data_IF_767199317303
#
_entry.id   IF_767199317303
#
_cell.length_a   1.000
_cell.length_b   1.000
_cell.length_c   1.000
_cell.angle_alpha   90.00
_cell.angle_beta   90.00
_cell.angle_gamma   90.00
#
_symmetry.space_group_name_H-M   'P 1'
#
loop_
_entity.id
_entity.type
_entity.pdbx_description
1 polymer ?
#
# COMPACT_ATOMS: atom_id res chain seq x y z
N UNK A 1 41.00 71.45 9.18
CA UNK A 1 39.74 69.99 9.93
C UNK A 1 39.65 69.45 8.70
N UNK A 2 39.66 68.22 8.88
CA UNK A 2 39.77 67.18 8.01
C UNK A 2 39.30 66.09 8.61
N UNK A 3 37.89 65.87 8.74
CA UNK A 3 37.06 64.72 9.46
C UNK A 3 37.38 63.32 8.86
N UNK A 4 38.13 62.24 9.33
CA UNK A 4 38.02 61.00 8.95
C UNK A 4 36.29 60.33 8.76
N UNK A 5 36.35 59.76 7.61
CA UNK A 5 35.50 59.02 7.26
C UNK A 5 35.27 57.29 7.89
N UNK A 6 34.67 56.91 8.90
CA UNK A 6 34.67 55.53 9.28
C UNK A 6 34.37 54.98 8.10
N UNK A 7 34.19 54.17 7.02
CA UNK A 7 34.05 52.65 6.76
C UNK A 7 33.72 51.83 7.45
N UNK A 8 32.39 51.70 7.62
CA UNK A 8 31.32 50.83 8.20
C UNK A 8 31.87 49.50 7.61
N UNK A 9 32.40 48.56 7.43
CA UNK A 9 32.17 47.21 7.21
C UNK A 9 31.14 46.48 7.65
N UNK A 10 29.94 46.01 7.17
CA UNK A 10 28.86 45.68 7.54
C UNK A 10 28.93 43.90 7.12
N UNK A 11 29.64 43.56 7.91
CA UNK A 11 29.85 42.01 7.33
C UNK A 11 28.74 41.12 7.74
N UNK A 12 28.17 40.81 6.75
CA UNK A 12 26.58 40.18 6.54
C UNK A 12 27.10 38.72 6.82
N UNK A 13 26.75 38.28 8.14
CA UNK A 13 26.87 36.33 8.67
C UNK A 13 26.01 35.77 8.00
N UNK A 14 26.08 35.47 7.00
CA UNK A 14 24.77 34.57 5.90
C UNK A 14 25.06 33.27 6.92
N UNK A 15 24.23 32.83 7.54
CA UNK A 15 23.76 31.84 8.89
C UNK A 15 23.11 30.67 7.79
N UNK A 16 23.94 29.67 6.87
CA UNK A 16 23.58 28.53 6.23
C UNK A 16 23.04 27.57 7.64
N UNK A 17 21.62 27.80 6.88
CA UNK A 17 21.09 26.99 8.29
C UNK A 17 20.82 25.84 7.32
N UNK A 18 21.62 24.97 7.34
CA UNK A 18 21.44 23.45 6.70
C UNK A 18 20.12 22.43 7.48
N UNK A 19 19.14 22.68 6.57
CA UNK A 19 18.00 22.04 7.12
C UNK A 19 18.63 19.99 6.18
N UNK A 20 18.37 20.05 7.27
CA UNK A 20 18.65 18.13 7.09
C UNK A 20 17.27 17.70 6.92
N UNK A 21 17.54 17.28 5.39
CA UNK A 21 16.56 16.64 4.74
C UNK A 21 16.78 15.11 5.06
N UNK A 22 15.54 14.64 6.00
CA UNK A 22 15.38 13.24 6.24
C UNK A 22 14.93 12.62 5.05
N UNK A 23 15.49 11.35 4.29
CA UNK A 23 15.12 10.98 3.25
C UNK A 23 14.08 10.64 3.69
N UNK A 24 12.85 10.32 2.90
CA UNK A 24 11.30 9.52 2.43
C UNK A 24 11.28 8.43 2.09
N UNK A 25 10.71 7.28 2.53
CA UNK A 25 10.60 6.56 2.01
C UNK A 25 10.14 6.50 0.53
N UNK A 26 10.44 6.13 -0.38
CA UNK A 26 10.11 6.20 -2.16
C UNK A 26 8.78 5.24 -2.23
N UNK A 27 7.91 5.65 -3.23
CA UNK A 27 7.07 4.30 -3.45
C UNK A 27 7.88 3.15 -3.86
N UNK A 28 7.23 2.12 -3.34
CA UNK A 28 7.52 1.32 -3.52
C UNK A 28 7.14 -0.21 -2.50
N UNK A 29 7.16 -0.87 -3.07
CA UNK A 29 7.35 -2.30 -1.61
C UNK A 29 8.42 -2.74 -1.01
N UNK A 30 7.96 -2.77 -0.01
CA UNK A 30 9.25 -3.06 1.06
C UNK A 30 8.70 -4.01 1.82
N UNK A 31 9.85 -5.12 1.97
CA UNK A 31 9.36 -6.99 2.60
C UNK A 31 10.50 -6.38 3.91
N UNK A 32 10.39 -7.78 4.66
CA UNK A 32 11.10 -7.50 5.99
C UNK A 32 10.52 -8.91 6.67
N UNK A 33 11.39 -9.41 7.76
CA UNK A 33 10.52 -10.57 8.83
C UNK A 33 11.02 -10.04 9.71
N UNK A 34 10.94 -10.30 11.14
CA UNK A 34 11.43 -10.34 12.24
C UNK A 34 12.77 -11.10 12.63
N UNK A 35 13.64 -10.64 13.07
CA UNK A 35 15.20 -10.88 13.36
C UNK A 35 14.70 -12.23 14.45
N UNK A 36 13.55 -12.43 15.34
CA UNK A 36 13.57 -13.22 16.64
C UNK A 36 12.79 -14.10 15.92
N UNK A 37 12.02 -14.37 15.21
CA UNK A 37 11.03 -15.02 14.62
C UNK A 37 10.35 -14.69 12.77
N UNK A 38 11.70 -15.30 12.11
CA UNK A 38 11.64 -15.21 10.37
C UNK A 38 10.62 -15.46 9.80
N UNK A 39 9.54 -16.27 10.51
CA UNK A 39 8.32 -17.07 10.02
C UNK A 39 7.87 -15.47 9.78
N UNK A 40 7.38 -14.69 10.56
CA UNK A 40 6.62 -13.34 10.78
C UNK A 40 7.09 -12.48 9.38
N UNK A 41 6.51 -12.63 8.52
CA UNK A 41 6.50 -11.49 7.51
C UNK A 41 6.16 -10.34 7.42
N UNK A 42 6.78 -8.80 7.09
CA UNK A 42 6.36 -7.81 6.99
C UNK A 42 6.10 -6.80 6.19
N UNK A 43 5.19 -6.80 5.05
CA UNK A 43 4.90 -6.11 3.77
C UNK A 43 4.27 -4.72 3.81
N UNK A 44 4.73 -3.79 3.65
CA UNK A 44 4.68 -2.20 3.45
C UNK A 44 4.72 -1.78 1.55
N UNK A 45 3.62 -1.40 1.22
CA UNK A 45 2.99 -1.14 -0.20
C UNK A 45 2.68 0.04 0.08
N UNK A 46 3.85 1.00 -0.63
CA UNK A 46 3.11 2.75 -0.33
C UNK A 46 3.23 3.50 -1.54
N UNK A 47 2.77 4.03 -2.08
CA UNK A 47 3.01 5.13 -3.26
C UNK A 47 2.81 6.50 -2.80
N UNK A 48 2.47 7.18 -3.62
CA UNK A 48 2.55 8.85 -3.70
C UNK A 48 1.69 9.60 -2.28
N UNK A 49 0.60 8.58 -1.77
CA UNK A 49 -0.26 9.15 -0.91
C UNK A 49 -0.90 8.06 0.03
N UNK A 50 -0.61 6.70 -0.57
CA UNK A 50 -1.55 5.26 0.18
C UNK A 50 -0.78 4.75 0.84
N UNK A 51 -0.96 4.06 1.89
CA UNK A 51 -0.21 3.31 2.52
C UNK A 51 -0.82 2.04 3.29
N UNK A 52 -0.27 0.72 3.11
CA UNK A 52 -0.65 -0.67 3.45
C UNK A 52 0.35 -1.29 4.13
N UNK A 53 -0.18 -1.78 5.21
CA UNK A 53 0.90 -2.10 5.98
C UNK A 53 0.13 -4.00 6.13
N UNK A 54 1.02 -5.08 6.30
CA UNK A 54 0.51 -6.30 6.15
C UNK A 54 1.72 -7.00 7.05
N UNK A 55 0.89 -8.07 7.85
CA UNK A 55 1.47 -8.97 8.48
C UNK A 55 1.13 -10.38 8.23
N UNK A 56 2.03 -11.62 7.99
CA UNK A 56 1.20 -12.96 7.85
C UNK A 56 2.71 -13.83 8.31
N UNK A 57 2.59 -15.18 8.36
CA UNK A 57 3.33 -16.16 8.47
C UNK A 57 3.40 -16.89 7.31
N UNK A 58 4.90 -17.56 7.56
CA UNK A 58 5.38 -18.59 6.76
C UNK A 58 4.61 -19.85 6.50
N UNK A 59 4.03 -20.24 7.83
CA UNK A 59 3.21 -20.72 7.97
C UNK A 59 1.73 -20.23 7.94
N UNK A 60 0.91 -20.22 6.88
CA UNK A 60 0.28 -19.75 6.01
C UNK A 60 -0.80 -19.04 6.88
N UNK A 61 -0.58 -18.17 7.60
CA UNK A 61 -1.71 -17.62 8.96
C UNK A 61 -1.58 -15.73 8.46
N UNK A 62 -3.10 -15.61 8.08
CA UNK A 62 -2.92 -13.78 8.20
C UNK A 62 -3.02 -13.66 9.51
N UNK A 63 -2.25 -11.94 9.68
CA UNK A 63 -2.00 -11.78 11.81
C UNK A 63 -3.07 -10.74 11.26
N UNK A 64 -2.61 -9.39 10.70
CA UNK A 64 -3.44 -8.11 10.70
C UNK A 64 -3.06 -7.71 9.38
N UNK A 65 -3.89 -6.61 8.68
CA UNK A 65 -3.63 -5.46 7.66
C UNK A 65 -3.84 -4.27 8.06
N UNK A 66 -3.66 -2.85 7.96
CA UNK A 66 -3.98 -2.10 7.97
C UNK A 66 -3.46 -0.96 7.31
N UNK A 67 -4.46 0.19 6.49
CA UNK A 67 -3.43 0.90 5.82
C UNK A 67 -4.87 2.15 5.48
N UNK A 68 -4.30 3.28 4.44
CA UNK A 68 -5.17 4.73 4.64
C UNK A 68 -3.83 5.95 4.18
N UNK A 69 -4.71 7.08 3.72
CA UNK A 69 -4.02 8.18 3.34
C UNK A 69 -2.43 8.21 4.13
N UNK A 70 -1.56 8.73 3.64
CA UNK A 70 -0.35 8.74 4.44
C UNK A 70 0.31 10.62 4.45
N UNK A 71 0.69 10.95 5.08
CA UNK A 71 1.74 12.00 5.70
C UNK A 71 2.92 11.90 6.00
N UNK A 72 4.15 12.77 5.41
CA UNK A 72 5.31 12.24 6.17
C UNK A 72 5.72 13.91 6.65
N UNK A 73 5.65 13.72 8.59
CA UNK A 73 6.29 15.16 8.72
C UNK A 73 7.48 14.62 9.51
N UNK A 74 9.05 14.86 9.58
CA UNK A 74 10.11 14.49 9.59
C UNK A 74 10.54 12.91 9.60
N UNK A 75 10.61 12.53 10.59
CA UNK A 75 10.38 10.90 10.96
C UNK A 75 9.43 9.96 11.17
N UNK A 76 8.11 11.24 10.77
CA UNK A 76 7.03 10.65 11.18
C UNK A 76 5.96 9.86 10.37
N UNK A 77 5.39 9.07 10.01
CA UNK A 77 4.74 8.74 8.83
C UNK A 77 3.04 8.40 9.45
N UNK A 78 2.24 9.38 8.98
CA UNK A 78 1.08 9.62 9.71
C UNK A 78 -0.40 9.32 8.83
N UNK A 79 -0.75 8.16 9.60
CA UNK A 79 -1.70 7.15 8.47
C UNK A 79 -3.18 7.93 8.96
N UNK A 80 -4.30 8.24 8.17
CA UNK A 80 -5.34 8.19 8.37
C UNK A 80 -5.85 7.01 8.01
N UNK A 81 -6.73 6.00 8.58
CA UNK A 81 -6.53 4.36 7.70
C UNK A 81 -7.66 4.62 8.04
N UNK A 82 -8.10 3.71 6.24
CA UNK A 82 -9.35 3.75 5.63
C UNK A 82 -10.21 2.15 6.13
N UNK A 83 -8.69 1.30 6.72
CA UNK A 83 -9.18 0.42 7.11
C UNK A 83 -8.12 -0.24 8.07
N UNK A 84 -8.35 -1.34 8.97
CA UNK A 84 -7.85 -1.92 10.42
C UNK A 84 -8.02 -3.03 10.68
N UNK A 85 -8.03 -4.22 10.23
CA UNK A 85 -7.95 -5.47 10.24
C UNK A 85 -8.59 -5.95 11.88
N UNK A 86 -7.64 -5.02 12.95
CA UNK A 86 -8.18 -5.75 14.08
C UNK A 86 -9.07 -3.77 15.01
N UNK A 87 -9.55 -3.35 13.88
CA UNK A 87 -10.51 -2.07 14.39
C UNK A 87 -11.28 -2.89 15.46
N UNK A 88 -12.13 -3.83 15.32
CA UNK A 88 -13.13 -4.48 16.30
C UNK A 88 -12.67 -4.60 18.03
N UNK A 89 -11.35 -4.54 17.93
CA UNK A 89 -10.04 -5.00 19.31
C UNK A 89 -9.73 -3.40 19.64
N UNK A 90 -9.27 -2.70 18.66
CA UNK A 90 -8.41 -1.07 18.65
C UNK A 90 -9.07 -0.10 18.98
N UNK A 91 -9.97 0.02 17.86
CA UNK A 91 -10.67 1.31 17.65
C UNK A 91 -10.18 1.97 16.72
N UNK A 92 -8.78 1.68 16.85
CA UNK A 92 -7.34 2.95 15.70
C UNK A 92 -8.28 2.62 14.43
N UNK A 93 -8.26 4.33 14.13
CA UNK A 93 -8.41 4.85 12.80
C UNK A 93 -7.42 6.18 12.11
N UNK A 94 -6.38 6.31 13.23
CA UNK A 94 -5.33 7.22 13.23
C UNK A 94 -4.09 6.20 13.61
N UNK A 95 -3.00 6.39 13.11
CA UNK A 95 -1.60 5.73 13.30
C UNK A 95 -0.72 6.73 12.84
N UNK A 96 0.82 6.93 13.59
CA UNK A 96 1.65 7.80 13.27
C UNK A 96 3.19 6.25 13.67
N UNK A 97 3.19 6.58 12.75
CA UNK A 97 4.96 4.96 12.26
C UNK A 97 5.98 6.34 12.69
N UNK A 98 6.70 6.15 13.58
CA UNK A 98 8.29 6.51 13.70
C UNK A 98 9.14 5.74 12.33
N UNK A 99 9.80 6.13 11.79
CA UNK A 99 10.73 5.43 10.86
C UNK A 99 11.95 6.26 10.53
N UNK A 100 13.14 5.06 10.14
CA UNK A 100 14.37 5.98 9.95
C UNK A 100 15.06 4.75 8.33
N UNK A 101 15.62 5.86 7.11
CA UNK A 101 16.13 5.58 6.19
C UNK A 101 17.18 4.90 6.53
N UNK A 102 17.76 3.68 6.23
CA UNK A 102 19.23 3.61 6.16
C UNK A 102 19.82 2.62 4.89
N UNK A 103 19.89 3.68 3.96
CA UNK A 103 20.25 3.85 2.30
C UNK A 103 18.87 3.34 2.10
N UNK A 104 18.22 2.38 1.36
CA UNK A 104 17.57 2.02 0.58
C UNK A 104 16.02 1.16 1.80
N UNK A 105 17.09 0.57 2.59
CA UNK A 105 16.39 0.21 4.01
C UNK A 105 15.15 0.97 4.72
N UNK A 106 13.95 0.62 5.02
CA UNK A 106 13.25 1.07 5.70
C UNK A 106 12.81 0.74 6.96
N UNK A 107 13.40 1.43 8.31
CA UNK A 107 12.77 0.81 9.61
C UNK A 107 11.41 1.65 10.21
N UNK A 108 10.69 0.64 9.95
CA UNK A 108 9.27 1.18 10.65
C UNK A 108 9.25 0.54 12.49
N UNK A 109 8.80 1.46 12.87
CA UNK A 109 8.59 1.35 14.24
C UNK A 109 6.70 0.85 14.11
N UNK A 110 6.62 -0.24 14.63
CA UNK A 110 5.07 -0.81 14.14
C UNK A 110 4.85 -1.42 15.75
N UNK A 111 4.86 -0.81 17.15
CA UNK A 111 5.43 -1.45 18.67
C UNK A 111 7.13 -2.06 18.59
N UNK A 112 7.38 -2.60 17.72
CA UNK A 112 9.32 -2.45 17.53
C UNK A 112 9.74 -2.40 16.13
N UNK A 113 11.04 -2.41 16.27
CA UNK A 113 11.59 -1.76 14.93
C UNK A 113 10.95 -3.31 13.84
N UNK A 114 11.54 -3.07 12.59
CA UNK A 114 11.15 -3.46 11.57
C UNK A 114 11.77 -3.44 10.40
N UNK A 115 12.78 -4.13 9.79
CA UNK A 115 13.78 -3.74 8.94
C UNK A 115 13.01 -4.24 7.98
N UNK A 116 12.70 -3.63 6.67
CA UNK A 116 12.53 -3.50 5.21
C UNK A 116 12.81 -3.67 4.34
N UNK A 117 13.23 -4.19 3.47
CA UNK A 117 14.03 -3.77 2.08
C UNK A 117 12.96 -3.78 0.84
N UNK A 118 13.29 -2.77 0.15
CA UNK A 118 12.60 -2.45 -1.04
C UNK A 118 12.63 -4.12 -2.20
N UNK A 119 11.51 -4.31 -2.64
CA UNK A 119 11.60 -5.34 -3.69
C UNK A 119 12.43 -4.78 -4.82
N UNK A 120 12.47 -5.63 -6.01
CA UNK A 120 12.60 -5.45 -7.01
C UNK A 120 11.86 -4.90 -7.69
N UNK A 121 11.72 -3.41 -8.96
CA UNK A 121 11.07 -2.87 -9.17
C UNK A 121 10.41 -3.48 -10.49
N UNK A 122 8.89 -3.42 -10.82
CA UNK A 122 8.53 -4.48 -11.99
C UNK A 122 7.23 -3.42 -12.10
N UNK A 123 7.41 -3.14 -13.51
CA UNK A 123 6.66 -2.03 -14.33
C UNK A 123 5.65 -3.06 -14.74
N UNK A 124 3.91 -3.22 -14.57
CA UNK A 124 3.49 -4.32 -15.28
C UNK A 124 1.46 -3.17 -15.58
N UNK A 125 1.22 -3.98 -17.15
CA UNK A 125 0.10 -3.01 -17.46
C UNK A 125 -1.38 -2.79 -16.28
N UNK A 126 -1.54 -3.46 -15.51
CA UNK A 126 -2.06 -3.54 -14.11
C UNK A 126 -1.71 -2.40 -12.69
N UNK A 127 -0.61 -2.47 -12.71
CA UNK A 127 0.38 -1.44 -11.54
C UNK A 127 -0.68 -0.22 -10.80
N UNK A 128 -0.64 0.05 -10.14
CA UNK A 128 -1.88 1.10 -9.74
C UNK A 128 -2.61 0.52 -8.34
N UNK A 129 -3.61 1.54 -7.90
CA UNK A 129 -4.80 1.27 -7.06
C UNK A 129 -6.03 1.47 -8.23
N UNK A 130 -6.59 -0.15 -7.46
CA UNK A 130 -8.31 -0.32 -8.31
C UNK A 130 -9.77 -0.24 -7.03
N UNK A 131 -10.57 0.40 -7.89
CA UNK A 131 -11.80 0.00 -7.27
C UNK A 131 -12.66 -0.67 -8.07
N UNK A 132 -13.21 -1.29 -7.13
CA UNK A 132 -13.75 -2.42 -7.74
C UNK A 132 -14.93 -1.54 -8.03
N UNK A 133 -15.81 -1.54 -9.07
CA UNK A 133 -17.01 -0.55 -9.41
C UNK A 133 -18.28 -1.36 -9.76
N UNK A 134 -17.93 -2.06 -10.27
CA UNK A 134 -19.23 -2.89 -11.09
C UNK A 134 -18.92 -4.69 -11.47
N UNK A 135 -20.11 -5.42 -11.67
CA UNK A 135 -20.13 -6.43 -12.30
C UNK A 135 -20.11 -5.94 -13.78
N UNK A 136 -19.64 -6.84 -14.81
CA UNK A 136 -19.61 -6.56 -15.71
C UNK A 136 -21.10 -7.70 -16.95
N UNK A 137 -21.11 -7.52 -18.07
CA UNK A 137 -20.38 -6.28 -18.78
C UNK A 137 -20.94 -5.03 -17.89
N UNK A 138 -20.63 -4.16 -19.15
CA UNK A 138 -20.89 -2.97 -18.92
C UNK A 138 -22.43 -2.21 -19.15
N UNK A 139 -23.36 -2.11 -19.26
CA UNK A 139 -24.82 -1.89 -19.33
C UNK A 139 -24.98 -0.71 -19.06
N UNK A 140 -24.49 0.27 -18.48
CA UNK A 140 -24.50 1.36 -18.14
C UNK A 140 -25.29 1.16 -16.56
N UNK A 141 -25.27 0.33 -15.90
CA UNK A 141 -25.70 0.14 -14.03
C UNK A 141 -24.76 1.24 -13.58
N UNK A 142 -25.59 1.26 -11.97
CA UNK A 142 -24.46 2.42 -11.44
C UNK A 142 -23.07 1.24 -10.81
N UNK A 143 -22.79 2.10 -10.77
CA UNK A 143 -20.75 1.87 -10.43
C UNK A 143 -20.31 2.82 -9.00
N UNK A 144 -19.93 2.05 -8.33
CA UNK A 144 -18.89 2.38 -7.08
C UNK A 144 -17.76 2.69 -7.25
N UNK A 145 -17.27 4.13 -6.74
CA UNK A 145 -15.85 4.47 -6.75
C UNK A 145 -15.28 5.54 -5.43
N UNK A 146 -14.79 6.33 -5.49
CA UNK A 146 -13.76 7.08 -4.05
C UNK A 146 -14.93 7.55 -3.11
N UNK A 147 -16.06 8.09 -3.69
CA UNK A 147 -16.91 8.57 -2.72
C UNK A 147 -17.98 7.69 -2.04
N UNK A 148 -17.89 6.61 -2.12
CA UNK A 148 -18.71 5.11 -1.56
C UNK A 148 -18.21 4.57 -0.55
N UNK A 149 -18.81 4.92 1.10
CA UNK A 149 -17.85 3.90 1.67
C UNK A 149 -17.51 2.83 1.83
N UNK A 150 -18.30 1.97 1.36
CA UNK A 150 -18.42 0.39 1.26
C UNK A 150 -17.05 0.18 -0.29
N UNK A 151 -15.61 0.34 0.17
CA UNK A 151 -14.72 -0.28 -0.81
C UNK A 151 -14.53 -1.63 -0.64
N UNK A 152 -13.86 -2.21 -2.44
CA UNK A 152 -12.83 -3.25 -2.38
C UNK A 152 -11.82 -2.43 -3.24
N UNK A 153 -10.44 -2.42 -2.46
CA UNK A 153 -9.25 -1.93 -2.68
C UNK A 153 -8.42 -3.21 -3.81
N UNK A 154 -7.77 -3.02 -5.34
CA UNK A 154 -6.98 -3.85 -5.38
C UNK A 154 -5.50 -2.88 -5.71
N UNK A 155 -4.54 -3.29 -4.11
CA UNK A 155 -3.48 -2.24 -4.83
C UNK A 155 -2.26 -2.95 -5.11
N UNK A 156 -1.82 -2.83 -6.65
CA UNK A 156 -0.41 -3.52 -7.49
C UNK A 156 0.45 -2.92 -7.42
N UNK A 157 1.41 -3.10 -7.09
CA UNK A 157 2.96 -2.43 -7.49
C UNK A 157 4.18 -3.61 -7.39
N UNK A 158 5.04 -3.40 -8.51
CA UNK A 158 6.37 -4.20 -8.24
C UNK A 158 5.70 -5.59 -7.85
N UNK A 159 5.19 -6.12 -8.91
CA UNK A 159 4.23 -7.23 -8.88
C UNK A 159 3.89 -7.98 -7.35
N UNK A 160 3.82 -7.21 -6.72
CA UNK A 160 3.27 -7.40 -5.62
C UNK A 160 1.43 -7.02 -5.42
N UNK A 161 0.62 -7.63 -4.86
CA UNK A 161 -0.66 -7.26 -5.07
C UNK A 161 -1.44 -7.93 -3.82
N UNK A 162 -2.38 -7.31 -3.35
CA UNK A 162 -3.40 -6.99 -1.86
C UNK A 162 -4.73 -6.21 -2.39
N UNK A 163 -5.71 -7.46 -2.58
CA UNK A 163 -7.25 -6.54 -2.31
C UNK A 163 -7.33 -6.92 -0.66
N UNK A 164 -8.37 -5.27 -0.80
CA UNK A 164 -8.80 -5.19 0.52
C UNK A 164 -10.22 -4.90 0.28
N UNK A 165 -11.45 -5.37 0.93
CA UNK A 165 -12.83 -5.10 1.29
C UNK A 165 -13.27 -4.70 2.87
N UNK A 166 -13.33 -3.17 2.34
CA UNK A 166 -13.65 -2.51 4.08
C UNK A 166 -14.89 -1.49 3.86
N UNK A 167 -14.99 -0.98 4.79
CA UNK A 167 -15.96 0.30 4.85
C UNK A 167 -15.25 1.05 5.94
N UNK A 168 -15.47 2.58 4.95
CA UNK A 168 -14.34 4.04 5.46
C UNK A 168 -15.38 4.37 6.75
N UNK A 169 -16.50 4.55 6.33
CA UNK A 169 -17.32 5.02 7.78
C UNK A 169 -16.92 4.37 9.10
N UNK A 170 -17.63 3.13 8.98
CA UNK A 170 -17.96 2.22 9.64
C UNK A 170 -16.09 1.49 10.57
N UNK A 171 -15.42 1.40 9.77
CA UNK A 171 -14.17 0.68 9.91
C UNK A 171 -14.11 -0.93 9.75
N UNK A 172 -15.63 -0.96 9.10
CA UNK A 172 -15.75 -2.69 9.08
C UNK A 172 -14.96 -2.96 8.05
N UNK A 173 -13.93 -4.56 8.25
CA UNK A 173 -13.17 -4.90 7.62
C UNK A 173 -13.89 -6.43 7.06
N UNK A 174 -13.50 -6.23 5.62
CA UNK A 174 -14.41 -8.04 5.23
C UNK A 174 -13.53 -8.68 5.20
N UNK A 175 -12.66 -8.20 4.36
CA UNK A 175 -10.91 -9.41 4.57
C UNK A 175 -10.16 -8.98 3.38
N UNK A 176 -9.01 -9.28 3.36
CA UNK A 176 -7.89 -9.56 2.33
C UNK A 176 -7.23 -10.50 2.11
N UNK A 177 -6.46 -10.52 0.62
CA UNK A 177 -5.80 -11.24 0.81
C UNK A 177 -4.76 -10.94 -0.57
N UNK A 178 -3.42 -11.15 -0.93
CA UNK A 178 -1.98 -10.72 -1.14
C UNK A 178 -1.13 -11.61 -1.66
N UNK A 179 0.03 -11.27 -2.46
CA UNK A 179 0.99 -11.77 -2.72
C UNK A 179 1.60 -11.78 -4.02
N UNK A 180 2.13 -12.07 -4.98
CA UNK A 180 2.75 -11.45 -6.15
C UNK A 180 1.80 -11.86 -7.04
N UNK A 181 2.13 -10.94 -8.36
CA UNK A 181 0.95 -11.07 -9.43
C UNK A 181 2.51 -10.83 -11.04
N UNK A 182 1.41 -11.39 -11.94
CA UNK A 182 1.72 -10.89 -13.45
C UNK A 182 0.68 -10.11 -14.34
N UNK A 183 0.70 -9.34 -14.99
CA UNK A 183 -0.11 -9.11 -16.23
C UNK A 183 0.75 -8.41 -17.19
N UNK A 184 0.84 -9.49 -17.81
CA UNK A 184 1.08 -9.62 -19.09
C UNK A 184 0.29 -10.20 -20.25
N UNK A 185 0.53 -9.71 -21.94
CA UNK A 185 -0.03 -10.63 -22.78
C UNK A 185 -1.85 -10.87 -22.57
N UNK A 186 -2.54 -9.96 -21.66
CA UNK A 186 -4.54 -9.99 -21.59
C UNK A 186 -4.46 -10.89 -20.67
N UNK A 187 -3.26 -11.78 -19.52
CA UNK A 187 -3.43 -12.36 -18.65
C UNK A 187 -2.91 -11.87 -16.94
N UNK A 188 -3.83 -12.08 -16.41
CA UNK A 188 -3.64 -11.69 -14.67
C UNK A 188 -3.56 -12.74 -13.80
N UNK A 189 -2.33 -12.97 -13.47
CA UNK A 189 -2.04 -14.38 -12.87
C UNK A 189 -2.09 -13.60 -10.92
N UNK A 190 -2.76 -14.32 -10.15
CA UNK A 190 -2.76 -13.65 -8.65
C UNK A 190 -2.05 -15.22 -7.98
N UNK A 191 -0.79 -14.87 -7.11
CA UNK A 191 0.05 -15.98 -6.16
C UNK A 191 -0.24 -15.84 -5.21
N UNK A 192 -1.15 -16.26 -4.40
CA UNK A 192 -1.74 -16.27 -3.17
C UNK A 192 -0.71 -16.56 -2.08
N UNK A 193 -0.21 -15.63 -1.40
CA UNK A 193 0.96 -15.75 -0.05
C UNK A 193 0.02 -15.25 1.50
N UNK A 194 -1.25 -14.79 1.66
CA UNK A 194 -1.76 -14.67 2.55
C UNK A 194 -3.06 -14.57 2.63
N UNK A 195 -4.39 -15.05 2.97
CA UNK A 195 -5.89 -15.02 2.46
C UNK A 195 -6.61 -14.68 4.44
N UNK A 196 -7.12 -13.30 4.87
CA UNK A 196 -7.49 -13.06 5.90
C UNK A 196 -8.91 -14.15 6.16
N UNK A 197 -9.28 -14.23 5.51
CA UNK A 197 -11.00 -15.23 5.81
C UNK A 197 -10.60 -17.10 5.48
N UNK A 198 -9.49 -17.37 4.46
CA UNK A 198 -9.25 -18.78 4.31
C UNK A 198 -7.63 -19.26 3.72
N UNK A 199 -6.98 -19.64 4.84
CA UNK A 199 -5.98 -20.02 4.67
C UNK A 199 -5.33 -21.15 3.81
N UNK A 200 -6.52 -22.21 3.33
CA UNK A 200 -6.41 -23.10 2.62
C UNK A 200 -6.51 -23.18 1.47
N UNK A 201 -6.48 -21.46 0.93
CA UNK A 201 -6.02 -20.61 -0.39
C UNK A 201 -4.93 -20.10 -0.47
N UNK A 202 -4.17 -20.25 0.39
CA UNK A 202 -2.34 -19.90 0.67
C UNK A 202 -1.86 -21.29 -0.59
N UNK A 203 -0.79 -20.51 -1.10
CA UNK A 203 -0.33 -21.04 -2.52
C UNK A 203 -1.10 -21.24 -3.87
N UNK A 204 -2.52 -21.28 -3.71
CA UNK A 204 -2.94 -21.27 -4.75
C UNK A 204 -2.95 -20.15 -6.01
N UNK A 205 -2.88 -20.22 -7.31
CA UNK A 205 -2.62 -19.86 -8.32
C UNK A 205 -3.48 -19.22 -9.08
N UNK A 206 -4.09 -18.17 -9.06
CA UNK A 206 -5.17 -18.16 -10.25
C UNK A 206 -5.24 -17.10 -11.45
N UNK A 207 -5.90 -17.75 -12.33
CA UNK A 207 -5.70 -16.99 -13.71
C UNK A 207 -6.84 -16.27 -14.00
N UNK A 208 -6.65 -15.44 -14.72
CA UNK A 208 -7.44 -14.45 -14.87
C UNK A 208 -7.49 -13.74 -16.42
N UNK A 209 -7.83 -13.50 -17.38
CA UNK A 209 -7.95 -12.18 -18.48
C UNK A 209 -8.22 -10.92 -17.81
N UNK A 210 -7.17 -9.77 -18.25
CA UNK A 210 -7.53 -8.71 -18.52
C UNK A 210 -7.62 -7.66 -19.77
N UNK A 211 -8.24 -6.82 -19.50
CA UNK A 211 -7.77 -5.49 -20.38
C UNK A 211 -8.10 -4.51 -20.40
N UNK A 212 -7.51 -3.70 -20.51
CA UNK A 212 -7.52 -2.14 -19.92
C UNK A 212 -8.29 -1.31 -20.87
N UNK A 213 -9.54 -0.69 -20.92
CA UNK A 213 -10.14 0.67 -21.32
C UNK A 213 -10.11 1.80 -20.53
N UNK A 214 -9.35 2.87 -21.43
CA UNK A 214 -9.45 4.11 -20.44
C UNK A 214 -8.55 3.45 -18.88
N UNK A 215 -9.74 4.10 -17.96
CA UNK A 215 -9.80 4.17 -16.74
C UNK A 215 -10.72 2.97 -16.12
N UNK A 216 -10.47 1.81 -16.63
CA UNK A 216 -11.27 0.27 -16.01
C UNK A 216 -10.24 -0.47 -16.74
N UNK A 217 -10.41 -1.21 -15.47
CA UNK A 217 -9.55 -2.77 -16.00
C UNK A 217 -11.10 -3.64 -15.92
N UNK A 218 -11.13 -4.48 -17.03
CA UNK A 218 -12.21 -5.59 -17.55
C UNK A 218 -11.16 -6.76 -16.91
N UNK A 219 -11.95 -7.58 -15.89
CA UNK A 219 -11.32 -8.30 -15.03
C UNK A 219 -12.10 -9.83 -15.90
N UNK A 220 -11.77 -10.77 -16.32
CA UNK A 220 -12.44 -11.70 -16.59
C UNK A 220 -12.04 -13.41 -16.24
N UNK A 221 -12.59 -14.70 -16.00
CA UNK A 221 -12.15 -15.59 -15.80
C UNK A 221 -13.20 -16.58 -14.54
N UNK A 222 -12.90 -17.40 -14.18
CA UNK A 222 -13.42 -18.28 -13.37
C UNK A 222 -12.64 -17.74 -11.38
N UNK A 223 -13.66 -17.80 -10.82
CA UNK A 223 -13.34 -17.82 -9.23
C UNK A 223 -13.11 -18.71 -8.89
N UNK A 224 -12.37 -18.56 -7.45
CA UNK A 224 -11.77 -19.82 -6.79
C UNK A 224 -12.59 -21.10 -6.60
N UNK A 225 -13.81 -20.24 -7.07
CA UNK A 225 -14.94 -22.21 -6.54
C UNK A 225 -15.09 -22.65 -8.12
N UNK A 226 -14.68 -22.13 -9.13
CA UNK A 226 -14.58 -22.58 -11.00
C UNK A 226 -15.74 -21.89 -11.18
N UNK A 227 -16.66 -20.39 -10.71
CA UNK A 227 -17.51 -20.23 -11.50
C UNK A 227 -16.76 -18.78 -12.23
N UNK A 228 -17.85 -18.67 -13.32
CA UNK A 228 -17.74 -17.71 -14.40
C UNK A 228 -17.68 -16.09 -13.58
N UNK A 229 -16.62 -15.22 -13.57
CA UNK A 229 -16.84 -14.04 -12.94
C UNK A 229 -16.11 -13.21 -14.03
N UNK A 230 -17.19 -11.85 -14.25
CA UNK A 230 -16.49 -10.43 -15.09
C UNK A 230 -17.01 -9.46 -13.43
N UNK A 231 -15.81 -8.67 -13.35
CA UNK A 231 -15.38 -7.27 -12.47
C UNK A 231 -15.22 -6.74 -13.23
N UNK A 232 -15.64 -5.46 -13.27
CA UNK A 232 -15.04 -4.51 -13.30
C UNK A 232 -14.58 -3.29 -12.41
N UNK A 233 -13.01 -2.92 -12.56
CA UNK A 233 -12.44 -2.08 -11.71
C UNK A 233 -12.09 -0.52 -12.34
N UNK A 234 -12.13 0.42 -11.27
CA UNK A 234 -12.02 1.94 -12.03
C UNK A 234 -10.67 1.99 -11.50
N UNK A 235 -9.72 2.75 -11.84
CA UNK A 235 -8.75 3.77 -11.18
C UNK A 235 -9.41 4.35 -10.11
N UNK A 236 -8.30 4.22 -8.78
CA UNK A 236 -8.29 5.09 -7.82
C UNK A 236 -8.40 6.36 -8.02
#
# INVERSE_FOLDING_TARGET
>A
MRYPVNSYVFLIILALFSTVLLAQPSSGVYKGSDAENPDLIHEVKMNDNYFIYTEYSTAPDFIRSRGGFYTVDGDSLKVQLEFNSAFEEDGIKEIAFSYTMKGDMLILNEGKPVSLLPVDRKDQDLDGAWLFATRGPDTGQERRGESNARKTLKFLMDGHFQWIAYHTETMRFSGTGGGSFTSEDGIYTENIAYFSRDNSRVGASLNFNYERKGDDWHHTGNNSRGEPMYEIWAIR
#
